data_IF_212819382963
#
_entry.id   IF_212819382963
#
_cell.length_a   1.000
_cell.length_b   1.000
_cell.length_c   1.000
_cell.angle_alpha   90.00
_cell.angle_beta   90.00
_cell.angle_gamma   90.00
#
_symmetry.space_group_name_H-M   'P 1'
#
loop_
_entity.id
_entity.type
_entity.pdbx_description
1 polymer ?
#
# COMPACT_ATOMS: atom_id res chain seq x y z
N UNK A 1 -0.40 -0.01 -29.03
CA UNK A 1 0.83 0.31 -28.24
C UNK A 1 1.02 -0.85 -27.35
N UNK A 2 1.34 -2.27 -27.65
CA UNK A 2 1.39 -3.11 -27.07
C UNK A 2 2.77 -3.24 -25.99
N UNK A 3 2.34 -2.63 -24.37
CA UNK A 3 3.28 -2.27 -23.53
C UNK A 3 3.56 -4.27 -23.11
N UNK A 4 4.85 -4.19 -23.53
CA UNK A 4 5.67 -5.83 -23.35
C UNK A 4 5.43 -5.64 -21.68
N UNK A 5 5.39 -6.57 -21.30
CA UNK A 5 5.79 -6.79 -19.49
C UNK A 5 6.79 -6.99 -19.21
N UNK A 6 7.58 -5.72 -19.23
CA UNK A 6 9.32 -5.79 -18.65
C UNK A 6 9.14 -7.09 -17.04
N UNK A 7 9.98 -7.33 -17.05
CA UNK A 7 10.24 -8.11 -15.54
C UNK A 7 10.56 -6.75 -14.05
N UNK A 8 9.59 -6.89 -13.55
CA UNK A 8 9.74 -6.35 -12.22
C UNK A 8 10.49 -6.76 -11.61
N UNK A 9 11.72 -5.77 -11.61
CA UNK A 9 12.25 -6.00 -10.14
C UNK A 9 11.95 -5.41 -9.11
N UNK A 10 11.83 -6.25 -8.02
CA UNK A 10 11.59 -5.29 -6.57
C UNK A 10 12.20 -4.35 -6.03
N UNK A 11 13.58 -4.11 -6.35
CA UNK A 11 14.39 -3.34 -6.27
C UNK A 11 14.01 -2.22 -6.35
N UNK A 12 14.07 -2.27 -7.63
CA UNK A 12 13.53 -1.05 -8.40
C UNK A 12 12.17 -0.18 -8.23
N UNK A 13 11.30 -0.69 -7.39
CA UNK A 13 9.72 -0.18 -7.74
C UNK A 13 9.37 1.07 -6.77
N UNK A 14 10.44 0.98 -5.67
CA UNK A 14 10.50 2.39 -4.67
C UNK A 14 10.80 3.98 -5.69
N UNK A 15 11.97 3.52 -6.86
CA UNK A 15 12.21 4.48 -7.67
C UNK A 15 11.42 4.65 -8.96
N UNK A 16 10.31 3.84 -9.65
CA UNK A 16 9.34 3.70 -10.41
C UNK A 16 8.08 3.11 -9.68
N UNK A 17 7.25 3.25 -9.09
CA UNK A 17 6.49 2.62 -8.27
C UNK A 17 5.12 2.92 -9.34
N UNK A 18 5.22 3.04 -10.41
CA UNK A 18 4.28 3.25 -11.06
C UNK A 18 3.75 2.05 -12.17
N UNK A 19 5.39 1.37 -12.57
CA UNK A 19 5.78 -0.09 -13.04
C UNK A 19 4.47 -1.25 -11.92
N UNK A 20 3.75 -1.02 -10.99
CA UNK A 20 3.06 -1.88 -10.25
C UNK A 20 1.61 -1.57 -9.72
N UNK A 21 1.85 0.04 -9.92
CA UNK A 21 0.31 1.10 -9.69
C UNK A 21 -0.59 0.63 -10.45
N UNK A 22 -1.37 -0.30 -10.18
CA UNK A 22 -3.21 -0.48 -10.80
C UNK A 22 -4.01 0.64 -10.58
N UNK A 23 -4.72 1.15 -11.71
CA UNK A 23 -5.64 1.91 -11.48
C UNK A 23 -6.89 2.17 -12.18
N UNK A 24 -7.65 2.51 -11.01
CA UNK A 24 -9.22 1.89 -11.40
C UNK A 24 -10.16 2.67 -10.94
N UNK A 25 -11.21 2.68 -11.81
CA UNK A 25 -12.58 3.80 -11.87
C UNK A 25 -13.47 2.86 -10.84
N UNK A 26 -13.94 3.38 -9.46
CA UNK A 26 -15.45 2.50 -9.01
C UNK A 26 -16.55 2.87 -9.29
N UNK A 27 -17.45 1.98 -9.40
CA UNK A 27 -18.45 2.04 -9.97
C UNK A 27 -19.26 3.46 -9.38
N UNK A 28 -18.68 4.07 -7.90
CA UNK A 28 -19.01 5.76 -7.38
C UNK A 28 -18.42 6.77 -7.97
N UNK A 29 -17.83 6.55 -9.06
CA UNK A 29 -16.81 7.02 -9.97
C UNK A 29 -15.50 7.23 -9.39
N UNK A 30 -15.16 7.59 -8.41
CA UNK A 30 -13.90 7.97 -7.76
C UNK A 30 -13.15 6.86 -8.28
N UNK A 31 -11.69 7.66 -8.69
CA UNK A 31 -10.47 6.75 -8.99
C UNK A 31 -9.77 6.65 -7.91
N UNK A 32 -9.33 5.05 -7.90
CA UNK A 32 -8.72 4.08 -7.10
C UNK A 32 -7.27 4.06 -7.35
N UNK A 33 -6.16 4.01 -6.56
CA UNK A 33 -5.05 3.34 -7.27
C UNK A 33 -4.96 2.75 -6.32
N UNK A 34 -4.04 0.90 -6.33
CA UNK A 34 -3.68 0.46 -5.79
C UNK A 34 -2.11 0.34 -5.97
N UNK A 35 -1.05 0.97 -5.31
CA UNK A 35 0.26 1.12 -5.06
C UNK A 35 1.46 0.71 -3.89
N UNK A 36 2.67 0.88 -4.57
CA UNK A 36 3.67 0.64 -3.39
C UNK A 36 3.36 1.53 -2.48
N UNK A 37 3.23 1.19 -1.06
CA UNK A 37 3.89 2.02 0.23
C UNK A 37 5.38 3.16 -0.04
N UNK A 38 4.91 4.46 0.20
CA UNK A 38 6.13 5.22 0.35
C UNK A 38 6.91 5.90 1.43
N UNK A 39 7.62 5.96 1.41
CA UNK A 39 8.26 6.67 2.72
C UNK A 39 7.71 8.12 3.30
N UNK A 40 6.90 8.59 2.46
CA UNK A 40 6.09 9.82 2.42
C UNK A 40 4.65 9.43 2.95
N UNK A 41 4.45 8.13 2.93
CA UNK A 41 2.95 8.24 3.28
C UNK A 41 2.48 7.94 5.18
N UNK A 42 3.62 8.00 5.87
CA UNK A 42 3.45 7.91 7.23
C UNK A 42 2.26 8.68 7.54
N UNK A 43 1.86 9.52 6.88
CA UNK A 43 0.93 10.80 8.12
C UNK A 43 -0.61 10.05 7.24
N UNK A 44 -0.91 9.74 5.79
CA UNK A 44 -2.12 9.49 5.38
C UNK A 44 -2.85 7.54 5.73
N UNK A 45 -0.96 6.88 6.07
CA UNK A 45 -1.27 5.35 6.72
C UNK A 45 -1.45 5.78 8.09
N UNK A 46 -1.12 6.89 9.06
CA UNK A 46 -1.37 6.49 10.02
C UNK A 46 -2.75 7.18 10.52
N UNK A 47 -3.37 8.05 9.82
CA UNK A 47 -5.18 8.16 9.53
C UNK A 47 -5.79 6.99 9.35
N UNK A 48 -5.04 6.18 8.21
CA UNK A 48 -5.92 5.06 8.33
C UNK A 48 -5.71 3.77 9.47
N UNK A 49 -4.55 3.68 9.31
CA UNK A 49 -4.51 2.92 10.73
C UNK A 49 -5.23 2.96 11.99
N UNK A 50 -5.23 4.66 12.44
CA UNK A 50 -6.27 5.12 13.72
C UNK A 50 -7.86 4.69 13.38
N UNK A 51 -8.47 4.74 12.12
CA UNK A 51 -9.28 5.07 11.82
C UNK A 51 -9.95 3.33 11.71
N UNK A 52 -9.20 2.39 11.91
CA UNK A 52 -9.84 1.27 11.57
C UNK A 52 -10.70 0.71 13.06
N UNK A 53 -11.85 0.03 12.61
CA UNK A 53 -12.91 -0.63 13.82
C UNK A 53 -12.24 -1.10 14.46
N UNK A 54 -13.11 -1.51 16.05
CA UNK A 54 -12.27 -1.41 16.96
C UNK A 54 -12.21 -3.52 16.55
N UNK A 55 -13.31 -4.02 15.95
CA UNK A 55 -12.94 -4.92 15.28
C UNK A 55 -11.64 -5.74 14.53
N UNK A 56 -11.50 -4.93 13.77
CA UNK A 56 -10.14 -4.84 13.06
C UNK A 56 -9.07 -5.13 13.59
N UNK A 57 -8.90 -3.89 14.52
CA UNK A 57 -7.78 -4.25 15.44
C UNK A 57 -7.62 -5.42 16.47
N UNK A 58 -8.73 -5.81 17.38
CA UNK A 58 -8.96 -6.53 17.86
C UNK A 58 -8.47 -8.00 17.21
N UNK A 59 -8.61 -8.13 15.65
CA UNK A 59 -8.63 -9.15 15.28
C UNK A 59 -6.88 -9.39 14.80
N UNK A 60 -6.43 -8.48 14.47
CA UNK A 60 -5.02 -8.16 14.42
C UNK A 60 -4.14 -7.93 15.47
N UNK A 61 -4.72 -8.35 16.70
CA UNK A 61 -3.69 -8.14 17.84
C UNK A 61 -2.26 -9.11 18.15
N UNK A 62 -1.43 -9.08 18.37
CA UNK A 62 -0.81 -7.91 19.39
C UNK A 62 -0.50 -6.32 18.38
N UNK A 63 -0.57 -6.44 16.95
CA UNK A 63 0.07 -5.14 16.18
C UNK A 63 -0.92 -3.80 16.54
N UNK A 64 0.00 -3.11 16.81
CA UNK A 64 0.14 -1.54 17.19
C UNK A 64 -0.76 -1.05 15.93
N UNK A 65 -1.88 0.02 15.79
CA UNK A 65 -2.69 0.75 14.46
C UNK A 65 -2.42 1.62 15.09
N UNK A 66 -1.18 2.34 14.92
CA UNK A 66 -0.80 4.11 15.84
C UNK A 66 -0.28 4.35 14.49
N UNK A 67 0.26 5.83 14.99
CA UNK A 67 0.71 6.87 13.74
C UNK A 67 2.04 6.31 14.30
N UNK A 68 2.50 6.36 15.07
CA UNK A 68 4.47 5.93 15.62
C UNK A 68 4.39 4.69 14.51
N UNK A 69 3.95 3.38 14.68
CA UNK A 69 3.86 2.58 13.51
C UNK A 69 3.93 3.02 12.60
N UNK A 70 3.10 3.35 11.73
CA UNK A 70 2.68 4.48 10.24
C UNK A 70 4.22 5.34 10.30
N UNK A 71 4.80 5.62 11.03
CA UNK A 71 6.22 6.01 10.88
C UNK A 71 7.17 4.86 10.61
N UNK A 72 7.27 4.27 10.94
CA UNK A 72 8.23 3.01 11.03
C UNK A 72 8.50 2.67 9.92
N UNK A 73 7.10 1.45 9.57
CA UNK A 73 6.89 1.26 8.67
C UNK A 73 6.86 1.97 7.24
N UNK A 74 6.80 3.32 7.20
CA UNK A 74 7.57 4.36 6.14
C UNK A 74 8.46 4.38 6.23
N UNK A 75 9.31 4.51 7.14
CA UNK A 75 10.99 4.52 7.69
C UNK A 75 11.87 3.44 6.74
N UNK A 76 10.72 2.45 7.00
CA UNK A 76 11.81 0.72 6.81
C UNK A 76 10.74 0.47 5.08
N UNK A 77 10.37 1.16 4.06
CA UNK A 77 9.83 0.26 3.14
C UNK A 77 11.52 -0.27 2.60
N UNK A 78 11.55 -1.16 1.95
CA UNK A 78 12.07 -2.31 1.71
C UNK A 78 11.25 -3.39 0.85
N UNK A 79 10.82 -2.69 -0.45
CA UNK A 79 10.00 -3.62 -1.60
C UNK A 79 10.96 -4.72 -2.07
N UNK A 80 12.28 -4.87 -1.99
CA UNK A 80 12.63 -6.45 -1.91
C UNK A 80 12.29 -6.94 -1.56
N UNK A 81 12.92 -7.20 0.04
CA UNK A 81 12.25 -7.90 1.10
C UNK A 81 11.03 -8.41 1.50
N UNK A 82 9.83 -7.04 1.18
CA UNK A 82 8.64 -7.30 1.99
C UNK A 82 7.69 -5.95 1.09
N UNK A 83 6.73 -6.84 0.04
CA UNK A 83 5.98 -5.40 -0.79
C UNK A 83 4.77 -5.28 -0.05
N UNK A 84 4.62 -3.88 0.35
CA UNK A 84 3.32 -3.36 0.77
C UNK A 84 3.07 -2.23 -0.30
N UNK A 85 1.76 -2.41 -0.36
CA UNK A 85 0.88 -2.01 -0.93
C UNK A 85 -0.21 -1.27 -0.37
N UNK A 86 -0.62 0.07 -0.78
CA UNK A 86 -1.66 0.71 -0.29
C UNK A 86 -2.58 0.63 -1.20
N UNK A 87 -4.17 1.02 -1.30
CA UNK A 87 -5.58 1.21 -1.93
C UNK A 87 -5.73 2.69 -1.35
N UNK A 88 -5.71 3.43 -2.70
CA UNK A 88 -5.78 4.63 -2.28
C UNK A 88 -7.08 5.30 -3.29
N UNK A 89 -7.74 6.67 -2.79
CA UNK A 89 -8.62 6.89 -3.15
C UNK A 89 -8.38 8.33 -3.57
N UNK A 90 -8.72 9.19 -4.88
CA UNK A 90 -8.39 10.21 -5.13
C UNK A 90 -9.15 11.27 -5.07
N UNK A 91 -9.71 12.20 -4.14
CA UNK A 91 -10.51 13.09 -4.40
C UNK A 91 -10.46 14.65 -4.10
N UNK A 92 -10.60 15.60 -5.21
CA UNK A 92 -9.85 16.88 -4.81
C UNK A 92 -8.75 17.19 -4.43
N UNK A 93 -7.94 16.75 -5.05
CA UNK A 93 -6.23 16.83 -4.63
C UNK A 93 -6.26 16.28 -3.50
N UNK A 94 -6.71 16.28 -2.90
CA UNK A 94 -6.76 14.70 -1.43
C UNK A 94 -6.51 13.08 -1.53
N UNK A 95 -5.61 12.41 -1.51
CA UNK A 95 -4.65 11.47 -1.28
C UNK A 95 -5.74 10.50 0.05
N UNK A 96 -6.39 9.28 0.15
CA UNK A 96 -6.58 8.46 1.48
C UNK A 96 -6.46 7.26 1.25
N UNK A 97 -5.72 6.85 2.44
CA UNK A 97 -5.69 5.45 1.98
C UNK A 97 -7.19 4.43 2.71
N UNK A 98 -7.50 3.55 1.99
CA UNK A 98 -9.00 2.14 2.04
C UNK A 98 -8.13 1.36 2.46
N UNK A 99 -7.05 0.87 2.37
CA UNK A 99 -6.61 -0.78 2.60
C UNK A 99 -5.11 -0.72 2.25
N UNK A 100 -4.65 -1.52 3.21
CA UNK A 100 -3.15 -1.87 2.89
C UNK A 100 -3.01 -3.08 3.59
N UNK A 101 -1.81 -3.82 2.58
CA UNK A 101 -1.61 -5.13 2.35
C UNK A 101 -0.22 -5.81 2.27
N UNK A 102 0.16 -6.62 2.84
CA UNK A 102 1.30 -7.05 3.09
C UNK A 102 1.49 -8.11 1.95
N UNK A 103 2.44 -8.42 0.86
CA UNK A 103 2.60 -8.95 -0.16
C UNK A 103 3.64 -9.70 0.32
N UNK A 104 3.63 -11.39 0.11
CA UNK A 104 4.72 -12.14 0.73
C UNK A 104 4.87 -12.91 -0.61
N UNK A 105 5.21 -13.06 -2.22
CA UNK A 105 5.64 -13.91 -3.05
C UNK A 105 6.52 -14.89 -2.56
N UNK A 106 5.61 -16.32 -2.72
CA UNK A 106 6.07 -17.25 -2.45
C UNK A 106 6.13 -18.61 -3.61
N UNK A 107 6.90 -19.07 -3.47
CA UNK A 107 6.39 -20.63 -4.53
C UNK A 107 6.21 -21.39 -3.70
N UNK A 108 4.60 -21.92 -3.94
CA UNK A 108 4.07 -22.75 -2.95
C UNK A 108 5.05 -24.49 -3.58
N UNK A 109 5.70 -24.94 -2.41
CA UNK A 109 6.17 -26.15 -3.10
C UNK A 109 4.96 -27.09 -3.05
N UNK A 110 4.56 -27.53 -4.37
CA UNK A 110 3.25 -28.59 -4.45
C UNK A 110 3.84 -30.23 -3.76
#
# INVERSE_FOLDING_TARGET
>A
VTDQGGRVNFGDIYQNPERITIRESLPSGEKAQLRPLMGNDAAILGEYLMGLSDRTRSFYCPHQFNQETAVQLCAAVNHAETLRLVATLGRQDRERIVGYFIVNLGVREG
#
